data_IF_280564423553
#
_entry.id   IF_280564423553
#
_cell.length_a   1.000
_cell.length_b   1.000
_cell.length_c   1.000
_cell.angle_alpha   90.00
_cell.angle_beta   90.00
_cell.angle_gamma   90.00
#
_symmetry.space_group_name_H-M   'P 1'
#
loop_
_entity.id
_entity.type
_entity.pdbx_description
1 polymer ?
#
# COMPACT_ATOMS: atom_id res chain seq x y z
N UNK A 1 -53.79 -12.17 37.40
CA UNK A 1 -52.99 -10.98 35.99
C UNK A 1 -51.60 -10.66 36.27
N UNK A 2 -51.08 -11.38 34.84
CA UNK A 2 -49.42 -11.99 35.04
C UNK A 2 -49.05 -10.50 34.93
N UNK A 3 -47.91 -10.12 35.73
CA UNK A 3 -47.20 -8.74 35.30
C UNK A 3 -45.89 -9.08 34.87
N UNK A 4 -45.82 -9.47 33.55
CA UNK A 4 -44.52 -9.38 32.13
C UNK A 4 -43.53 -8.54 32.96
N UNK A 5 -42.55 -8.70 33.32
CA UNK A 5 -41.40 -8.16 33.43
C UNK A 5 -40.82 -8.52 31.81
N UNK A 6 -40.33 -6.96 31.15
CA UNK A 6 -39.64 -7.14 30.20
C UNK A 6 -38.46 -6.54 30.49
N UNK A 7 -37.12 -7.97 30.39
CA UNK A 7 -35.76 -6.96 30.41
C UNK A 7 -35.36 -6.74 29.17
N UNK A 8 -34.96 -5.62 29.56
CA UNK A 8 -33.84 -5.44 28.48
C UNK A 8 -32.53 -5.71 27.75
N UNK A 9 -32.69 -6.77 27.10
CA UNK A 9 -31.85 -7.14 26.40
C UNK A 9 -30.44 -6.75 25.84
N UNK A 10 -29.63 -5.67 26.76
CA UNK A 10 -28.44 -5.34 25.98
C UNK A 10 -27.83 -6.03 25.63
N UNK A 11 -28.04 -5.48 24.03
CA UNK A 11 -26.95 -6.78 23.10
C UNK A 11 -25.51 -5.63 23.24
N UNK A 12 -24.78 -6.27 23.88
CA UNK A 12 -23.64 -6.04 23.53
C UNK A 12 -22.83 -6.61 22.60
N UNK A 13 -22.95 -5.85 21.68
CA UNK A 13 -22.44 -5.88 20.35
C UNK A 13 -20.61 -6.32 20.54
N UNK A 14 -20.49 -7.40 20.74
CA UNK A 14 -19.35 -7.74 20.64
C UNK A 14 -18.22 -8.41 19.33
N UNK A 15 -17.80 -7.97 18.82
CA UNK A 15 -16.67 -8.62 17.57
C UNK A 15 -17.16 -7.69 16.18
N UNK A 16 -16.12 -7.00 15.57
CA UNK A 16 -15.55 -6.92 14.23
C UNK A 16 -14.89 -6.08 13.68
N UNK A 17 -13.71 -6.30 14.46
CA UNK A 17 -12.51 -5.75 13.65
C UNK A 17 -12.48 -6.34 12.68
N UNK A 18 -13.38 -5.18 11.24
CA UNK A 18 -12.49 -5.70 9.93
C UNK A 18 -12.35 -4.32 9.28
N UNK A 19 -11.63 -3.68 9.89
CA UNK A 19 -10.47 -2.64 8.73
C UNK A 19 -9.51 -3.51 7.42
N UNK A 20 -9.82 -3.35 6.43
CA UNK A 20 -9.12 -2.65 5.23
C UNK A 20 -9.53 -1.57 4.21
N UNK A 21 -9.19 -0.63 4.36
CA UNK A 21 -10.00 0.67 4.45
C UNK A 21 -9.41 1.05 3.18
N UNK A 22 -9.91 2.06 2.55
CA UNK A 22 -10.26 2.27 1.44
C UNK A 22 -8.78 3.14 0.49
N UNK A 23 -8.41 2.13 -0.63
CA UNK A 23 -6.81 2.36 -0.98
C UNK A 23 -6.24 1.50 -0.65
N UNK A 24 -6.11 0.14 -1.67
CA UNK A 24 -5.41 -0.60 -1.80
C UNK A 24 -4.38 -0.53 -2.51
N UNK A 25 -2.92 -1.39 -2.43
CA UNK A 25 -1.75 -1.78 -3.33
C UNK A 25 -1.82 -2.92 -3.67
N UNK A 26 -1.29 -3.35 -5.14
CA UNK A 26 -0.96 -4.68 -6.02
C UNK A 26 -0.19 -4.56 -6.44
N UNK A 27 1.30 -5.60 -5.95
CA UNK A 27 2.25 -5.29 -6.99
C UNK A 27 2.11 -6.48 -8.05
N UNK A 28 3.07 -6.15 -8.89
CA UNK A 28 4.05 -7.05 -10.11
C UNK A 28 4.32 -7.90 -9.69
N UNK A 29 4.85 -9.81 -9.82
CA UNK A 29 5.80 -10.40 -9.44
C UNK A 29 7.43 -9.44 -10.24
N UNK A 30 7.96 -10.02 -8.86
CA UNK A 30 9.16 -9.33 -9.35
C UNK A 30 10.43 -9.52 -10.74
N UNK A 31 10.74 -8.68 -11.46
CA UNK A 31 11.42 -9.01 -12.72
C UNK A 31 12.78 -9.07 -12.05
N UNK A 32 13.73 -9.96 -12.32
CA UNK A 32 15.06 -10.08 -12.24
C UNK A 32 15.48 -9.39 -13.89
N UNK A 33 16.55 -8.71 -14.36
CA UNK A 33 17.14 -8.70 -15.45
C UNK A 33 17.69 -9.57 -15.91
N UNK A 34 18.05 -9.63 -17.36
CA UNK A 34 18.63 -10.71 -17.99
C UNK A 34 19.98 -10.97 -17.47
N UNK A 35 20.98 -9.50 -16.66
CA UNK A 35 22.06 -9.71 -16.88
C UNK A 35 22.14 -9.98 -15.13
N UNK A 36 20.91 -10.40 -14.50
CA UNK A 36 20.86 -10.36 -13.22
C UNK A 36 21.03 -8.99 -12.32
N UNK A 37 21.57 -8.19 -12.74
CA UNK A 37 22.32 -7.48 -11.80
C UNK A 37 21.34 -6.55 -11.08
N UNK A 38 20.13 -6.29 -12.15
CA UNK A 38 18.86 -5.26 -11.18
C UNK A 38 17.54 -6.22 -11.07
N UNK A 39 16.58 -5.78 -10.17
CA UNK A 39 15.09 -6.30 -9.60
C UNK A 39 14.49 -5.49 -10.02
N UNK A 40 13.02 -5.74 -10.46
CA UNK A 40 12.19 -4.62 -10.87
C UNK A 40 10.67 -4.66 -10.48
N UNK A 41 10.59 -3.77 -9.66
CA UNK A 41 8.72 -4.21 -9.27
C UNK A 41 7.89 -3.06 -10.31
N UNK A 42 6.68 -3.34 -10.53
CA UNK A 42 5.77 -2.67 -10.23
C UNK A 42 4.44 -2.39 -9.56
N UNK A 43 3.69 -1.49 -8.99
CA UNK A 43 2.62 -1.62 -8.29
C UNK A 43 1.49 -0.60 -8.91
N UNK A 44 0.12 -1.26 -8.62
CA UNK A 44 -0.92 -0.32 -8.54
C UNK A 44 -1.75 0.11 -7.53
N UNK A 45 -1.29 1.57 -7.32
CA UNK A 45 -2.69 2.13 -5.77
C UNK A 45 -4.01 2.29 -6.42
N UNK A 46 -4.86 1.67 -5.61
CA UNK A 46 -6.56 1.81 -6.31
C UNK A 46 -6.95 2.64 -5.32
N UNK A 47 -7.95 3.22 -5.86
CA UNK A 47 -8.71 4.15 -4.86
C UNK A 47 -10.09 3.18 -4.96
N UNK A 48 -10.85 2.87 -3.91
CA UNK A 48 -12.65 1.82 -4.00
C UNK A 48 -13.13 2.29 -3.28
N UNK A 49 -13.14 3.33 -2.18
CA UNK A 49 -13.96 4.13 -1.46
C UNK A 49 -13.91 5.56 -2.22
N UNK A 50 -14.78 6.31 -1.20
CA UNK A 50 -14.71 8.27 -1.41
C UNK A 50 -13.14 8.39 -1.98
N UNK A 51 -13.16 9.40 -2.17
CA UNK A 51 -12.00 10.35 -2.93
C UNK A 51 -11.49 10.80 -1.87
N UNK A 52 -9.84 10.38 -1.53
CA UNK A 52 -8.79 11.08 -0.92
C UNK A 52 -7.71 11.99 -1.55
N UNK A 53 -7.68 12.73 -0.52
CA UNK A 53 -6.17 13.84 -0.75
C UNK A 53 -5.21 13.28 0.33
N UNK A 54 -3.38 13.79 -0.10
CA UNK A 54 -2.55 13.63 0.45
C UNK A 54 -2.35 12.23 0.16
N UNK A 55 -2.59 11.20 -0.63
CA UNK A 55 -2.08 9.97 -0.76
C UNK A 55 -0.41 9.67 -0.94
N UNK A 56 0.17 9.84 0.10
CA UNK A 56 1.53 8.58 0.08
C UNK A 56 1.78 7.51 0.18
N UNK A 57 2.72 6.59 0.02
CA UNK A 57 2.77 5.52 -0.27
C UNK A 57 4.35 4.90 0.21
N UNK A 58 4.86 4.37 1.24
CA UNK A 58 6.22 4.45 1.60
C UNK A 58 6.32 2.46 1.09
N UNK A 59 6.98 2.08 0.39
CA UNK A 59 7.11 0.54 -0.13
C UNK A 59 9.10 0.63 0.30
N UNK A 60 9.19 -0.55 1.06
CA UNK A 60 9.81 -1.56 1.68
C UNK A 60 10.19 -2.54 1.03
N UNK A 61 11.92 -2.45 0.75
CA UNK A 61 12.78 -3.79 0.18
C UNK A 61 12.96 -4.81 1.75
N UNK A 62 12.89 -6.24 1.34
CA UNK A 62 13.46 -7.39 2.17
C UNK A 62 13.87 -8.17 1.68
N UNK A 63 15.26 -8.74 1.38
CA UNK A 63 16.36 -7.53 2.10
C UNK A 63 16.76 -6.18 1.45
N UNK A 64 17.19 -5.27 2.56
CA UNK A 64 17.53 -3.83 1.91
C UNK A 64 18.04 -4.08 0.25
N UNK A 65 17.39 -3.05 -0.42
CA UNK A 65 18.87 -2.98 -1.75
C UNK A 65 18.65 -1.70 -1.95
N UNK A 66 19.75 -1.17 -3.23
CA UNK A 66 19.82 0.17 -3.39
C UNK A 66 18.80 -0.02 -4.82
N UNK A 67 17.87 1.10 -4.40
CA UNK A 67 17.21 1.33 -5.39
C UNK A 67 17.68 2.47 -6.50
N UNK A 68 17.93 2.04 -7.89
CA UNK A 68 18.53 3.06 -8.78
C UNK A 68 17.79 3.88 -9.45
N UNK A 69 16.86 3.57 -10.11
CA UNK A 69 15.82 3.77 -10.34
C UNK A 69 13.65 4.23 -9.50
N UNK A 70 13.39 5.02 -9.69
CA UNK A 70 11.87 5.15 -9.59
C UNK A 70 10.93 6.00 -10.14
N UNK A 71 10.19 5.86 -10.53
CA UNK A 71 8.32 6.24 -11.62
C UNK A 71 8.75 8.06 -10.97
N UNK A 72 8.60 8.99 -11.53
CA UNK A 72 8.11 10.19 -11.07
C UNK A 72 7.13 10.65 -9.73
N UNK A 73 7.24 11.41 -8.96
CA UNK A 73 6.24 11.57 -7.75
C UNK A 73 6.94 10.26 -7.09
N UNK A 74 7.95 9.51 -6.95
CA UNK A 74 8.27 9.23 -6.22
C UNK A 74 9.76 9.42 -5.84
N UNK A 75 10.12 9.32 -4.45
CA UNK A 75 11.87 9.53 -4.13
C UNK A 75 12.42 8.05 -3.51
N UNK A 76 13.62 8.01 -3.92
CA UNK A 76 14.48 6.67 -3.26
C UNK A 76 14.77 6.96 -1.79
N UNK A 77 14.78 6.03 -0.58
CA UNK A 77 15.05 6.02 0.46
C UNK A 77 16.08 4.60 0.78
N UNK A 78 16.54 5.11 2.40
CA UNK A 78 17.18 3.85 2.34
C UNK A 78 16.20 2.53 2.96
N UNK A 79 16.56 1.49 1.77
CA UNK A 79 16.01 0.68 1.32
C UNK A 79 14.64 0.13 0.72
N UNK A 80 13.87 1.28 0.12
CA UNK A 80 12.57 1.46 -0.41
C UNK A 80 12.62 3.25 -1.49
N UNK A 81 11.21 3.37 -1.33
CA UNK A 81 11.19 3.85 -2.22
C UNK A 81 9.45 4.70 -1.04
N UNK A 82 9.80 6.41 -1.50
CA UNK A 82 8.34 7.34 -1.08
C UNK A 82 7.78 7.87 -2.02
N UNK A 83 6.37 7.62 -2.39
CA UNK A 83 5.66 8.55 -3.50
C UNK A 83 5.02 9.63 -2.66
N UNK A 84 4.52 10.37 -3.52
CA UNK A 84 3.43 11.65 -3.47
C UNK A 84 2.49 11.33 -4.31
N UNK A 85 1.60 11.10 -4.28
CA UNK A 85 0.26 11.13 -4.95
C UNK A 85 -0.65 11.91 -5.26
N UNK A 86 -0.34 12.61 -3.87
CA UNK A 86 -1.61 14.10 -3.79
C UNK A 86 -2.92 13.20 -3.77
N UNK A 87 -4.05 14.09 -4.47
CA UNK A 87 -4.94 14.11 -4.56
C UNK A 87 -5.59 12.21 -5.42
N UNK A 88 -6.18 11.08 -4.64
CA UNK A 88 -6.97 10.02 -5.68
C UNK A 88 -8.65 9.87 -5.68
N UNK A 89 -9.10 10.39 -7.14
CA UNK A 89 -10.66 10.10 -6.73
C UNK A 89 -10.90 9.54 -6.47
N UNK A 90 -12.33 8.83 -5.71
CA UNK A 90 -13.03 7.58 -5.82
C UNK A 90 -12.70 6.93 -7.39
N UNK A 91 -12.69 5.47 -7.51
CA UNK A 91 -12.39 4.66 -8.37
C UNK A 91 -10.97 4.94 -9.18
N UNK A 92 -9.72 5.76 -8.26
CA UNK A 92 -8.65 6.68 -8.91
C UNK A 92 -8.02 5.56 -8.86
N UNK A 93 -6.74 5.86 -9.99
CA UNK A 93 -5.30 4.49 -9.57
C UNK A 93 -4.29 5.55 -10.24
N UNK A 94 -3.78 5.20 -9.46
CA UNK A 94 -1.89 5.38 -9.51
C UNK A 94 -1.14 4.11 -9.60
N UNK A 95 -0.18 4.57 -10.65
CA UNK A 95 0.87 3.34 -11.01
C UNK A 95 2.60 3.87 -10.49
N UNK A 96 3.01 2.76 -10.15
CA UNK A 96 4.93 2.92 -9.70
C UNK A 96 5.30 2.06 -10.14
N UNK A 97 6.87 2.28 -10.22
CA UNK A 97 7.93 1.83 -10.79
C UNK A 97 9.14 1.87 -9.75
N UNK A 98 10.19 0.90 -9.62
CA UNK A 98 11.25 0.74 -9.08
C UNK A 98 11.81 -0.57 -9.58
N UNK A 99 13.43 0.18 -9.31
CA UNK A 99 14.24 -0.95 -9.89
C UNK A 99 15.51 -0.44 -8.92
N UNK A 100 15.94 -2.23 -8.37
CA UNK A 100 17.20 -2.20 -7.06
C UNK A 100 18.30 -3.09 -7.71
N UNK A 101 19.24 -2.59 -7.61
CA UNK A 101 20.34 -3.26 -7.70
C UNK A 101 20.31 -4.49 -6.90
N UNK A 102 20.44 -5.98 -7.33
CA UNK A 102 21.14 -6.91 -6.72
C UNK A 102 22.53 -7.02 -6.58
N UNK A 103 23.14 -7.04 -5.23
CA UNK A 103 24.24 -7.29 -4.75
C UNK A 103 25.31 -8.78 -5.68
N UNK A 104 26.06 -8.61 -5.95
CA UNK A 104 26.70 -10.24 -6.45
C UNK A 104 27.06 -11.20 -5.26
N UNK A 105 26.35 -12.12 -5.63
CA UNK A 105 25.95 -13.38 -4.93
C UNK A 105 25.02 -13.55 -4.40
N UNK A 106 24.22 -12.22 -4.63
CA UNK A 106 23.33 -12.30 -3.55
C UNK A 106 22.02 -13.75 -4.02
N UNK A 107 21.66 -14.51 -2.65
CA UNK A 107 20.76 -15.65 -2.92
C UNK A 107 19.58 -15.10 -1.76
N UNK A 108 18.16 -16.18 -2.76
CA UNK A 108 16.99 -16.36 -1.64
C UNK A 108 16.29 -15.19 -2.15
N UNK A 109 14.49 -15.31 -1.40
CA UNK A 109 13.77 -14.39 -2.07
C UNK A 109 13.70 -12.92 -1.72
N UNK A 110 13.86 -12.12 -2.40
CA UNK A 110 13.58 -10.41 -2.23
C UNK A 110 11.98 -10.20 -2.35
N UNK A 111 11.42 -9.74 -0.71
CA UNK A 111 9.67 -8.86 -0.90
C UNK A 111 10.32 -7.59 -1.05
N UNK A 112 8.62 -6.97 -1.88
CA UNK A 112 8.32 -5.87 -1.55
C UNK A 112 7.42 -5.49 -0.85
N UNK A 113 6.71 -4.46 0.25
CA UNK A 113 5.49 -4.24 0.57
C UNK A 113 5.39 -3.01 0.92
N UNK A 114 4.28 -2.32 0.95
CA UNK A 114 4.42 -1.12 1.15
C UNK A 114 3.15 -0.67 2.00
N UNK A 115 3.33 0.76 2.58
CA UNK A 115 2.57 1.29 3.76
C UNK A 115 1.63 2.70 2.86
N UNK A 116 0.15 2.37 2.81
CA UNK A 116 -0.01 3.82 2.41
C UNK A 116 -1.10 4.84 3.39
N UNK A 117 -0.22 6.02 3.29
CA UNK A 117 -1.09 7.05 4.63
C UNK A 117 -2.24 8.11 3.89
N UNK A 118 -3.05 8.66 4.08
CA UNK A 118 -4.04 9.18 2.82
C UNK A 118 -4.92 10.32 4.08
N UNK A 119 -5.58 11.35 3.73
CA UNK A 119 -6.76 12.13 4.42
C UNK A 119 -7.85 12.05 3.76
N UNK A 120 -9.17 12.15 4.41
CA UNK A 120 -10.39 12.01 3.38
C UNK A 120 -10.19 13.68 2.45
N UNK A 121 -10.31 13.79 1.01
CA UNK A 121 -10.75 14.81 0.65
C UNK A 121 -11.89 15.60 1.10
N UNK A 122 -11.23 16.72 1.57
CA UNK A 122 -12.99 17.81 1.54
C UNK A 122 -13.78 17.91 0.58
N UNK A 123 -14.87 17.77 0.89
CA UNK A 123 -15.82 18.09 0.10
C UNK A 123 -15.75 19.37 -0.89
N UNK A 124 -16.12 19.29 -2.07
CA UNK A 124 -16.05 20.39 -2.70
C UNK A 124 -17.43 20.97 -2.83
#
# INVERSE_FOLDING_TARGET
>A
MKIALTLVGAALAGTGFAPAAPVTIEYSPARLARDGRTIAWTWTVRNTGASVGDLTVVHRLRPRLDVVAVTPGCAATAGGVRCGYGALPAGGRRTGRLVARVPDGAKGTVRIGGTVTWRRAAPR
#
